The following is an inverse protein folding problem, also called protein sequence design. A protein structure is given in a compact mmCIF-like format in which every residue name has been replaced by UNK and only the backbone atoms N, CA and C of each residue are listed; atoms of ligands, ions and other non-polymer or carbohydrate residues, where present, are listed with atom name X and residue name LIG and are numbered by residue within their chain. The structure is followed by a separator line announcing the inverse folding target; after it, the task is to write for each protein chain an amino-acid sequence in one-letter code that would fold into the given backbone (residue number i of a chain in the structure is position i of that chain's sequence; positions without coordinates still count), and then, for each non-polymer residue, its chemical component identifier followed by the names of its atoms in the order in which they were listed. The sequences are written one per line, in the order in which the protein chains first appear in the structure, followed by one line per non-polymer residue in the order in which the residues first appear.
data_IF_758234981020
#
_entry.id   IF_758234981020
#
_cell.length_a   1.000
_cell.length_b   1.000
_cell.length_c   1.000
_cell.angle_alpha   90.00
_cell.angle_beta   90.00
_cell.angle_gamma   90.00
#
_symmetry.space_group_name_H-M   'P 1'
#
loop_
_entity.id
_entity.type
_entity.pdbx_description
1 polymer ?
#
# COMPACT_ATOMS: atom_id res chain seq x y z
N UNK A 1 59.69 30.00 24.21
CA UNK A 1 58.56 29.16 24.65
C UNK A 1 57.41 29.68 23.33
N UNK A 2 56.95 30.78 22.46
CA UNK A 2 56.23 31.55 21.91
C UNK A 2 55.97 29.86 20.26
N UNK A 3 56.53 29.07 20.13
CA UNK A 3 56.53 28.64 18.60
C UNK A 3 55.65 27.48 18.89
N UNK A 4 55.77 27.18 19.76
CA UNK A 4 54.75 25.80 20.52
C UNK A 4 53.65 26.32 20.75
N UNK A 5 53.16 27.07 21.36
CA UNK A 5 51.78 27.88 21.71
C UNK A 5 50.64 27.90 20.10
N UNK A 6 51.25 28.55 19.41
CA UNK A 6 50.68 28.75 17.66
C UNK A 6 50.27 27.36 17.34
N UNK A 7 50.95 26.05 17.46
CA UNK A 7 50.63 24.74 16.55
C UNK A 7 49.54 23.97 17.99
N UNK A 8 49.43 24.42 18.96
CA UNK A 8 48.47 23.47 19.86
C UNK A 8 47.40 24.04 19.44
N UNK A 9 47.45 25.60 19.73
CA UNK A 9 46.01 26.33 19.35
C UNK A 9 45.12 26.03 18.39
N UNK A 10 45.88 25.86 16.69
CA UNK A 10 45.65 25.62 15.73
C UNK A 10 44.52 24.30 15.62
N UNK A 11 45.68 23.43 16.07
CA UNK A 11 45.41 21.85 16.39
C UNK A 11 43.58 21.68 17.29
N UNK A 12 44.13 22.31 18.56
CA UNK A 12 42.61 22.74 19.30
C UNK A 12 41.24 23.32 18.76
N UNK A 13 41.59 23.96 17.77
CA UNK A 13 40.82 24.78 17.03
C UNK A 13 39.99 23.83 15.87
N UNK A 14 40.75 23.26 15.30
CA UNK A 14 40.50 22.05 14.09
C UNK A 14 40.00 20.78 15.33
N UNK A 15 39.71 20.29 16.21
CA UNK A 15 39.37 19.29 16.89
C UNK A 15 38.26 20.06 17.77
N UNK A 16 38.24 21.24 18.04
CA UNK A 16 36.81 21.69 18.70
C UNK A 16 35.71 22.57 16.88
N UNK A 17 35.98 22.45 16.44
CA UNK A 17 35.35 22.44 14.93
C UNK A 17 34.95 21.55 14.53
N UNK A 18 35.16 20.33 14.23
CA UNK A 18 34.82 19.33 14.61
C UNK A 18 34.20 18.83 15.12
N UNK A 19 34.05 18.81 16.34
CA UNK A 19 33.22 18.31 17.29
C UNK A 19 31.88 19.28 17.64
N UNK A 20 32.24 20.45 17.27
CA UNK A 20 30.84 21.76 17.28
C UNK A 20 29.92 21.42 15.94
N UNK A 21 30.30 20.35 14.93
CA UNK A 21 29.85 20.19 13.18
C UNK A 21 29.00 19.00 13.49
N UNK A 22 29.09 17.90 14.74
CA UNK A 22 28.39 17.19 14.70
C UNK A 22 26.82 17.47 14.90
N UNK A 23 26.33 17.54 13.31
CA UNK A 23 24.79 17.94 13.70
C UNK A 23 24.39 16.31 14.62
N UNK A 24 23.70 17.46 15.86
CA UNK A 24 22.93 15.81 16.58
C UNK A 24 21.97 15.20 15.86
N UNK A 25 22.33 13.62 15.49
CA UNK A 25 21.77 12.80 14.84
C UNK A 25 20.24 13.18 15.23
N UNK A 26 19.51 14.04 14.40
CA UNK A 26 18.42 14.30 13.56
C UNK A 26 17.80 12.87 13.13
N UNK A 27 17.34 11.77 13.81
CA UNK A 27 17.23 10.35 13.06
C UNK A 27 15.95 10.79 11.85
N UNK A 28 17.09 10.73 10.62
CA UNK A 28 16.33 10.94 9.40
C UNK A 28 15.72 9.97 9.57
N UNK A 29 14.55 10.05 8.54
CA UNK A 29 13.38 8.72 8.42
C UNK A 29 12.65 9.10 6.92
N UNK A 30 12.59 7.99 6.09
CA UNK A 30 11.76 7.46 5.29
C UNK A 30 10.40 7.17 5.33
N UNK A 31 8.97 7.76 5.72
CA UNK A 31 7.89 6.99 6.14
C UNK A 31 6.82 6.59 4.94
N UNK A 32 6.31 5.70 4.68
CA UNK A 32 5.08 5.46 3.87
C UNK A 32 4.04 4.67 4.99
N UNK A 33 2.46 5.03 4.18
CA UNK A 33 1.60 3.96 4.32
C UNK A 33 0.70 4.14 3.47
N UNK A 34 -0.15 2.57 2.94
CA UNK A 34 -0.76 2.67 2.40
C UNK A 34 -2.11 1.82 3.04
N UNK A 35 -3.56 2.26 3.32
CA UNK A 35 -4.15 1.09 3.99
C UNK A 35 -5.53 1.53 3.19
N UNK A 36 -6.24 0.41 3.03
CA UNK A 36 -7.68 0.18 2.71
C UNK A 36 -8.34 -1.04 3.11
N UNK A 37 -9.70 -0.22 3.66
CA UNK A 37 -10.67 -0.69 4.56
C UNK A 37 -12.12 -0.56 3.72
N UNK A 38 -12.35 -2.06 3.44
CA UNK A 38 -13.63 -2.21 2.56
C UNK A 38 -14.67 -3.13 3.63
N UNK A 39 -15.96 -1.85 3.88
CA UNK A 39 -16.65 -3.04 4.74
C UNK A 39 -18.27 -2.79 4.22
N UNK A 40 -19.01 -3.56 4.57
CA UNK A 40 -20.56 -3.75 3.97
C UNK A 40 -20.48 -4.27 2.57
N UNK A 41 -19.47 -4.77 2.16
CA UNK A 41 -20.00 -5.50 0.58
C UNK A 41 -20.99 -6.30 0.73
N UNK A 42 -21.40 -6.04 -0.34
CA UNK A 42 -23.18 -6.73 -1.10
C UNK A 42 -22.99 -6.46 -2.09
N UNK A 43 -23.85 -7.82 -2.87
CA UNK A 43 -24.14 -8.35 -3.89
C UNK A 43 -26.13 -7.80 -4.20
N UNK A 44 -26.65 -7.29 -4.32
CA UNK A 44 -27.90 -7.22 -4.81
C UNK A 44 -28.60 -7.79 -5.86
N UNK A 45 -30.03 -8.06 -6.32
CA UNK A 45 -30.36 -8.59 -7.37
C UNK A 45 -30.13 -9.87 -7.89
N UNK A 46 -29.25 -10.56 -7.42
CA UNK A 46 -28.90 -12.04 -7.97
C UNK A 46 -29.49 -13.32 -7.52
N UNK A 47 -30.22 -13.78 -8.26
CA UNK A 47 -30.96 -14.97 -7.84
C UNK A 47 -29.92 -15.66 -6.86
N UNK A 48 -30.31 -16.27 -5.80
CA UNK A 48 -29.64 -16.35 -4.46
C UNK A 48 -29.23 -17.68 -4.76
N UNK A 49 -29.83 -18.84 -6.41
CA UNK A 49 -29.47 -19.56 -6.48
C UNK A 49 -27.96 -19.77 -7.31
N UNK A 50 -27.57 -18.69 -8.05
CA UNK A 50 -26.90 -18.58 -9.28
C UNK A 50 -25.50 -19.08 -8.84
N UNK A 51 -25.27 -18.26 -7.34
CA UNK A 51 -23.90 -18.45 -7.10
C UNK A 51 -23.31 -19.64 -7.15
N UNK A 52 -22.35 -20.09 -7.39
CA UNK A 52 -21.69 -21.69 -7.18
C UNK A 52 -20.61 -21.55 -7.01
N UNK A 53 -19.21 -21.35 -7.29
CA UNK A 53 -17.90 -21.07 -6.48
C UNK A 53 -17.49 -19.71 -5.88
N UNK A 54 -16.72 -19.72 -4.70
CA UNK A 54 -16.08 -18.84 -4.78
C UNK A 54 -14.09 -18.88 -4.82
N UNK A 55 -13.42 -18.06 -5.12
CA UNK A 55 -12.10 -18.24 -4.54
C UNK A 55 -11.54 -16.79 -3.79
N UNK A 56 -10.95 -16.68 -2.52
CA UNK A 56 -10.13 -15.82 -1.97
C UNK A 56 -8.23 -16.38 -2.22
N UNK A 57 -7.84 -15.31 -2.59
CA UNK A 57 -6.54 -14.89 -2.41
C UNK A 57 -5.70 -14.15 -1.35
N UNK A 58 -4.89 -14.33 -0.87
CA UNK A 58 -4.26 -13.43 -0.16
C UNK A 58 -2.53 -13.51 -0.08
N UNK A 59 -1.62 -12.31 -0.44
CA UNK A 59 -0.64 -12.29 -0.63
C UNK A 59 -0.14 -11.46 0.10
N UNK A 60 0.99 -10.93 1.34
CA UNK A 60 1.51 -10.05 2.13
C UNK A 60 2.89 -10.39 1.46
N UNK A 61 3.70 -9.06 1.68
CA UNK A 61 4.96 -9.13 0.99
C UNK A 61 5.51 -7.96 1.92
N UNK A 62 6.55 -8.34 2.82
CA UNK A 62 7.41 -7.04 2.95
C UNK A 62 8.91 -6.77 3.12
N UNK A 63 9.57 -6.23 3.02
CA UNK A 63 10.74 -6.02 2.47
C UNK A 63 11.84 -5.23 2.99
N UNK A 64 12.46 -5.13 3.61
CA UNK A 64 13.41 -4.65 4.65
C UNK A 64 14.91 -4.72 4.13
N UNK A 65 15.63 -3.72 3.81
CA UNK A 65 17.30 -3.87 3.39
C UNK A 65 17.88 -5.19 2.91
N UNK A 66 16.87 -5.42 1.54
CA UNK A 66 17.20 -6.60 0.57
C UNK A 66 16.85 -7.97 1.63
N UNK A 67 16.49 -8.01 2.49
CA UNK A 67 15.86 -9.48 3.36
C UNK A 67 13.98 -9.52 2.84
N UNK A 68 13.26 -10.32 2.71
CA UNK A 68 11.81 -10.27 1.87
C UNK A 68 11.23 -11.65 2.97
N UNK A 69 10.07 -11.04 3.64
CA UNK A 69 9.00 -12.40 3.77
C UNK A 69 7.96 -11.94 2.92
N UNK A 70 7.43 -13.06 2.67
CA UNK A 70 6.33 -13.49 2.09
C UNK A 70 5.22 -14.62 2.98
N UNK A 71 4.13 -14.05 2.93
CA UNK A 71 3.45 -14.75 3.24
C UNK A 71 1.74 -14.88 2.46
N UNK A 72 1.50 -16.14 2.06
CA UNK A 72 0.18 -15.90 1.43
C UNK A 72 -0.77 -16.78 2.20
N UNK A 73 -2.21 -17.18 1.89
CA UNK A 73 -3.73 -17.90 2.15
C UNK A 73 -4.47 -17.84 0.71
N UNK A 74 -4.60 -19.12 0.81
CA UNK A 74 -6.02 -18.96 -0.43
C UNK A 74 -7.07 -19.77 0.32
N UNK A 75 -8.39 -19.40 0.02
CA UNK A 75 -9.85 -20.30 0.25
C UNK A 75 -10.57 -20.44 -0.82
N UNK A 76 -10.79 -21.59 -1.35
CA UNK A 76 -11.70 -22.03 -1.87
C UNK A 76 -13.07 -22.43 -1.73
N UNK A 77 -14.58 -22.55 -2.71
CA UNK A 77 -15.44 -23.22 -1.84
C UNK A 77 -16.36 -23.03 -2.44
N UNK A 78 -17.80 -23.79 -2.86
CA UNK A 78 -18.74 -23.42 -3.49
C UNK A 78 -19.89 -23.24 -2.54
N UNK A 79 -20.53 -22.38 -2.99
CA UNK A 79 -21.78 -21.75 -2.34
C UNK A 79 -23.01 -22.31 -2.72
N UNK A 80 -23.48 -23.19 -2.18
CA UNK A 80 -24.85 -23.55 -1.62
C UNK A 80 -25.78 -22.65 -0.53
N UNK A 81 -27.06 -22.34 -1.20
CA UNK A 81 -27.71 -21.55 -0.36
C UNK A 81 -28.01 -21.61 1.14
N UNK A 82 -27.70 -22.93 1.38
CA UNK A 82 -27.79 -23.80 3.06
C UNK A 82 -26.76 -23.78 3.60
N UNK A 83 -25.24 -23.80 3.08
CA UNK A 83 -23.83 -23.86 3.75
C UNK A 83 -23.34 -22.78 4.17
N UNK A 84 -23.23 -22.46 4.94
CA UNK A 84 -22.27 -21.02 5.35
C UNK A 84 -20.67 -21.74 5.23
N UNK A 85 -20.03 -20.82 4.13
CA UNK A 85 -18.79 -21.29 3.56
C UNK A 85 -17.69 -21.02 4.91
N UNK A 86 -17.07 -22.05 5.01
CA UNK A 86 -15.56 -21.36 6.15
C UNK A 86 -14.57 -21.75 5.01
N UNK A 87 -13.57 -20.88 5.26
CA UNK A 87 -12.50 -20.80 5.04
C UNK A 87 -11.62 -21.66 6.30
N UNK A 88 -11.56 -23.06 6.29
CA UNK A 88 -10.80 -23.97 7.79
C UNK A 88 -12.02 -23.89 8.88
N UNK A 89 -11.90 -23.65 9.44
CA UNK A 89 -12.81 -23.41 10.66
C UNK A 89 -13.18 -22.40 11.28
N UNK A 90 -13.11 -21.36 10.50
CA UNK A 90 -13.49 -19.90 10.50
C UNK A 90 -14.44 -19.15 9.26
N UNK A 91 -15.26 -17.88 9.47
CA UNK A 91 -15.37 -17.24 8.16
C UNK A 91 -14.63 -16.15 7.97
N UNK A 92 -13.45 -16.16 8.48
CA UNK A 92 -12.27 -15.33 7.74
C UNK A 92 -11.04 -15.81 8.20
N UNK A 93 -10.92 -15.44 6.57
CA UNK A 93 -9.43 -16.22 5.80
C UNK A 93 -8.43 -15.16 7.52
N UNK A 94 -7.49 -16.36 8.25
CA UNK A 94 -6.96 -16.17 9.40
C UNK A 94 -6.03 -14.50 8.46
N UNK A 95 -6.08 -13.45 9.67
CA UNK A 95 -5.23 -12.60 9.66
C UNK A 95 -3.66 -13.10 8.75
N UNK A 96 -3.03 -12.29 7.78
CA UNK A 96 -2.23 -12.50 7.14
C UNK A 96 -1.34 -11.47 7.37
N UNK A 97 -0.11 -11.75 7.86
CA UNK A 97 0.91 -10.69 8.01
C UNK A 97 2.71 -10.85 7.68
N UNK A 98 3.30 -10.14 6.85
CA UNK A 98 4.45 -10.50 6.46
C UNK A 98 5.09 -9.28 7.23
N UNK A 99 6.36 -9.71 8.11
CA UNK A 99 6.40 -8.66 8.78
C UNK A 99 8.39 -8.29 8.74
N UNK A 100 8.85 -7.54 8.80
CA UNK A 100 10.52 -7.12 9.43
C UNK A 100 10.99 -5.97 9.99
N UNK A 101 11.76 -6.12 10.87
CA UNK A 101 12.21 -5.01 11.45
C UNK A 101 11.44 -5.47 13.12
N UNK A 102 11.23 -4.22 13.69
CA UNK A 102 10.18 -4.58 14.84
C UNK A 102 9.30 -3.50 15.46
N UNK A 103 8.31 -3.86 14.04
CA UNK A 103 6.68 -3.66 14.18
C UNK A 103 5.89 -3.95 15.84
N UNK A 104 4.92 -3.12 15.93
CA UNK A 104 3.80 -3.85 16.53
C UNK A 104 3.02 -4.62 16.48
N UNK A 105 3.16 -5.69 16.87
CA UNK A 105 1.96 -6.86 16.78
C UNK A 105 1.73 -6.69 14.93
N UNK A 106 1.57 -8.51 15.40
CA UNK A 106 0.78 -8.80 13.77
C UNK A 106 -0.63 -8.96 13.90
N UNK A 107 -1.26 -8.55 12.68
CA UNK A 107 -2.71 -8.01 12.31
C UNK A 107 -3.11 -6.62 13.40
N UNK A 108 -2.31 -5.99 13.25
CA UNK A 108 -3.20 -4.66 14.18
C UNK A 108 -2.91 -3.91 13.37
N UNK A 109 -4.36 -3.29 12.89
CA UNK A 109 -4.15 -2.46 11.50
C UNK A 109 -4.12 -1.12 11.87
N UNK A 110 -4.09 -0.85 12.73
CA UNK A 110 -3.73 0.47 13.72
C UNK A 110 -1.72 0.85 13.06
N UNK A 111 -1.58 2.17 12.64
CA UNK A 111 -0.39 2.90 12.17
C UNK A 111 0.46 2.83 13.39
N UNK A 112 2.01 2.70 12.90
CA UNK A 112 2.82 2.38 13.49
C UNK A 112 3.49 3.49 14.06
N UNK A 113 3.41 4.18 12.75
CA UNK A 113 4.46 5.83 12.40
C UNK A 113 6.05 5.41 12.21
N UNK A 114 6.91 6.71 12.97
CA UNK A 114 8.00 6.76 12.38
C UNK A 114 9.14 6.38 13.50
N UNK A 115 8.97 6.18 14.59
CA UNK A 115 9.32 5.75 15.47
C UNK A 115 10.46 4.90 15.95
N UNK A 116 10.29 3.39 15.01
CA UNK A 116 11.40 2.52 14.82
C UNK A 116 11.31 2.18 12.81
N UNK A 117 12.41 1.04 12.61
CA UNK A 117 12.48 0.72 11.67
C UNK A 117 11.84 -0.62 11.44
N UNK A 118 11.28 -0.27 10.20
CA UNK A 118 10.04 -1.62 10.21
C UNK A 118 9.50 -1.54 8.30
N UNK A 119 9.60 -3.00 8.29
CA UNK A 119 8.42 -3.12 7.03
C UNK A 119 7.41 -3.98 7.18
N UNK A 120 5.99 -4.14 7.03
CA UNK A 120 5.25 -4.36 7.08
C UNK A 120 3.78 -4.67 5.99
N UNK A 121 2.96 -5.91 5.85
CA UNK A 121 1.99 -6.28 5.06
C UNK A 121 0.92 -6.63 6.04
N UNK A 122 0.17 -6.53 6.37
CA UNK A 122 -1.16 -7.44 6.99
C UNK A 122 -2.37 -7.10 5.98
N UNK A 123 -3.11 -8.62 6.17
CA UNK A 123 -4.55 -8.30 5.81
C UNK A 123 -5.19 -9.29 5.99
N UNK A 124 -6.51 -9.02 5.63
CA UNK A 124 -7.69 -9.54 6.17
C UNK A 124 -8.88 -9.61 5.74
N UNK A 125 -9.30 -11.06 5.07
CA UNK A 125 -10.78 -10.89 4.42
C UNK A 125 -11.97 -11.33 5.79
N UNK A 126 -13.15 -10.79 5.81
CA UNK A 126 -14.32 -11.72 6.62
C UNK A 126 -15.21 -11.35 5.47
N UNK A 127 -15.15 -12.87 5.07
CA UNK A 127 -16.39 -13.37 4.63
C UNK A 127 -17.51 -13.70 5.70
N UNK A 128 -18.51 -13.14 5.21
CA UNK A 128 -19.58 -13.34 5.40
C UNK A 128 -20.61 -13.79 4.11
N UNK A 129 -22.01 -14.43 4.03
CA UNK A 129 -22.36 -14.96 2.72
C UNK A 129 -22.45 -14.09 1.89
N UNK A 130 -22.20 -13.40 0.65
CA UNK A 130 -21.76 -12.61 -0.17
C UNK A 130 -23.36 -12.35 -1.10
N UNK A 131 -23.80 -13.39 -0.98
CA UNK A 131 -25.62 -14.20 -1.78
C UNK A 131 -26.48 -13.91 -0.91
N UNK A 132 -26.37 -13.80 0.21
CA UNK A 132 -27.50 -13.40 0.81
C UNK A 132 -27.67 -12.01 1.51
N UNK A 133 -26.82 -10.89 0.72
CA UNK A 133 -27.26 -9.58 1.32
C UNK A 133 -25.96 -9.31 2.92
N UNK A 134 -25.42 -10.50 3.28
CA UNK A 134 -24.36 -10.08 4.20
C UNK A 134 -23.04 -9.64 4.02
N UNK A 135 -23.17 -8.58 4.48
CA UNK A 135 -21.48 -7.76 4.48
C UNK A 135 -20.23 -8.64 4.72
N UNK A 136 -19.24 -8.66 3.79
CA UNK A 136 -18.27 -8.73 3.76
C UNK A 136 -17.24 -7.77 4.27
N UNK A 137 -16.22 -7.83 4.98
CA UNK A 137 -14.95 -6.41 4.96
C UNK A 137 -13.78 -7.15 4.94
N UNK A 138 -13.08 -6.40 4.17
CA UNK A 138 -11.54 -6.50 3.93
C UNK A 138 -10.50 -5.38 4.37
N UNK A 139 -9.75 -5.65 4.62
CA UNK A 139 -8.56 -4.40 5.73
C UNK A 139 -7.15 -5.27 4.85
N UNK A 140 -6.43 -4.04 4.13
CA UNK A 140 -5.35 -4.15 4.16
C UNK A 140 -4.34 -3.07 4.25
N UNK A 141 -3.23 -3.51 4.95
CA UNK A 141 -2.25 -1.67 5.28
C UNK A 141 -0.70 -2.59 4.43
N UNK A 142 -0.02 -1.91 4.02
CA UNK A 142 1.29 -1.14 3.98
C UNK A 142 1.74 -0.31 4.53
N UNK A 143 2.72 -0.68 5.12
CA UNK A 143 3.41 0.56 6.13
C UNK A 143 5.16 0.30 6.31
N UNK A 144 5.90 1.29 6.31
CA UNK A 144 6.86 0.71 6.64
C UNK A 144 7.51 2.31 6.92
N UNK A 145 8.70 2.33 7.35
CA UNK A 145 9.75 3.24 7.89
C UNK A 145 11.59 2.74 7.94
N UNK A 146 11.96 3.41 7.17
CA UNK A 146 13.14 3.30 7.27
C UNK A 146 14.15 4.70 7.99
N UNK A 147 14.93 4.57 9.02
CA UNK A 147 15.80 5.07 9.28
C UNK A 147 17.46 4.83 9.52
N UNK A 148 17.59 3.39 9.66
CA UNK A 148 18.63 3.33 9.67
C UNK A 148 19.43 2.42 7.53
N UNK A 149 18.38 2.32 7.24
CA UNK A 149 18.63 1.25 6.28
C UNK A 149 18.41 1.81 5.04
N UNK A 150 18.77 0.80 3.69
CA UNK A 150 18.79 1.64 2.48
C UNK A 150 17.45 1.74 1.77
N UNK A 151 16.70 0.77 2.06
CA UNK A 151 15.50 0.42 0.76
C UNK A 151 14.68 -0.58 1.86
N UNK A 152 13.26 -0.18 1.80
CA UNK A 152 12.12 -0.65 2.27
C UNK A 152 11.17 -0.95 0.84
N UNK A 153 10.25 -1.81 0.90
CA UNK A 153 9.66 -1.93 0.35
C UNK A 153 8.28 -2.87 0.93
N UNK A 154 6.99 -2.61 0.99
CA UNK A 154 5.90 -3.37 1.30
C UNK A 154 4.81 -3.66 0.59
N UNK A 155 4.17 -4.68 0.03
CA UNK A 155 2.73 -5.15 -0.26
C UNK A 155 1.94 -5.66 0.08
N UNK A 156 0.98 -5.19 0.67
CA UNK A 156 -0.76 -6.05 1.26
C UNK A 156 -1.60 -5.96 -0.20
N UNK A 157 -1.16 -7.45 -1.08
CA UNK A 157 -2.25 -7.68 -2.04
C UNK A 157 -2.81 -8.91 -1.74
N UNK A 158 -4.20 -7.87 -1.40
CA UNK A 158 -5.43 -9.29 -1.49
C UNK A 158 -5.63 -9.45 -3.47
N UNK A 159 -4.30 -10.19 -4.08
CA UNK A 159 -4.93 -10.67 -5.46
C UNK A 159 -6.48 -11.44 -4.68
N UNK A 160 -7.23 -11.23 -4.53
CA UNK A 160 -8.50 -11.69 -4.41
C UNK A 160 -8.77 -11.57 -6.18
N UNK A 161 -8.34 -12.49 -6.39
CA UNK A 161 -9.02 -12.95 -7.95
C UNK A 161 -10.84 -13.66 -6.54
N UNK A 162 -11.33 -12.70 -5.74
CA UNK A 162 -12.57 -12.90 -5.70
C UNK A 162 -13.39 -13.69 -6.61
N UNK A 163 -13.15 -14.70 -7.67
CA UNK A 163 -13.35 -15.11 -8.44
C UNK A 163 -15.15 -15.59 -8.05
N UNK A 164 -15.87 -14.64 -7.76
CA UNK A 164 -17.81 -15.19 -7.24
C UNK A 164 -17.76 -15.82 -8.85
N UNK A 165 -18.07 -16.78 -9.00
CA UNK A 165 -19.05 -17.62 -10.34
C UNK A 165 -20.37 -17.85 -10.29
N UNK A 166 -21.09 -17.29 -11.13
CA UNK A 166 -22.56 -17.28 -11.10
C UNK A 166 -23.11 -17.20 -12.16
N UNK A 167 -24.41 -17.98 -12.51
CA UNK A 167 -25.12 -17.91 -13.77
C UNK A 167 -26.16 -17.30 -13.83
N UNK A 168 -26.47 -16.80 -14.32
CA UNK A 168 -27.88 -15.91 -14.85
C UNK A 168 -28.81 -16.66 -15.84
N UNK A 169 -29.78 -17.71 -15.42
CA UNK A 169 -30.46 -18.02 -16.20
C UNK A 169 -31.56 -16.96 -17.71
N UNK A 170 -31.97 -15.98 -17.26
CA UNK A 170 -33.06 -14.87 -18.03
C UNK A 170 -31.95 -13.54 -17.33
N UNK A 171 -31.99 -12.49 -18.28
CA UNK A 171 -31.47 -11.47 -18.46
C UNK A 171 -31.93 -10.87 -17.30
N UNK A 172 -30.79 -10.38 -16.44
CA UNK A 172 -31.02 -9.99 -14.94
C UNK A 172 -30.37 -8.40 -14.50
N UNK A 173 -30.49 -7.30 -13.66
CA UNK A 173 -29.66 -6.76 -13.21
C UNK A 173 -29.40 -6.95 -11.32
N UNK A 174 -28.31 -6.07 -11.38
CA UNK A 174 -27.75 -6.44 -10.16
C UNK A 174 -27.20 -5.08 -10.27
N UNK A 175 -26.91 -4.75 -8.34
CA UNK A 175 -26.19 -3.88 -7.67
C UNK A 175 -25.15 -4.38 -6.73
N UNK A 176 -24.06 -3.86 -7.26
CA UNK A 176 -22.60 -4.07 -6.23
C UNK A 176 -22.70 -3.01 -5.56
N UNK A 177 -22.21 -2.92 -4.04
CA UNK A 177 -22.47 -1.74 -3.13
C UNK A 177 -21.13 -2.08 -1.99
N UNK A 178 -20.40 -1.06 -1.31
CA UNK A 178 -19.66 -1.20 -0.18
C UNK A 178 -19.51 0.53 0.29
N UNK A 179 -19.07 0.64 1.57
CA UNK A 179 -18.25 1.58 2.03
C UNK A 179 -16.54 1.18 2.40
N UNK A 180 -16.09 2.47 1.70
CA UNK A 180 -14.51 2.21 1.69
C UNK A 180 -13.82 3.00 2.60
N UNK A 181 -12.43 3.48 3.16
CA UNK A 181 -11.88 4.33 3.99
C UNK A 181 -10.56 4.12 3.39
N UNK A 182 -9.65 5.00 2.73
CA UNK A 182 -8.68 4.96 2.06
C UNK A 182 -7.43 5.97 3.14
N UNK A 183 -5.97 5.70 3.22
CA UNK A 183 -5.17 6.16 4.22
C UNK A 183 -3.64 6.05 3.62
N UNK A 184 -3.47 7.29 3.19
CA UNK A 184 -2.46 6.98 2.14
C UNK A 184 -1.15 8.76 3.12
N UNK A 185 0.02 8.48 3.59
CA UNK A 185 1.09 9.07 3.83
C UNK A 185 2.53 8.54 3.37
N UNK A 186 3.38 10.05 2.78
CA UNK A 186 4.49 9.83 2.28
C UNK A 186 5.31 10.67 3.17
N UNK A 187 6.48 10.67 4.21
CA UNK A 187 7.46 11.18 4.35
C UNK A 187 8.53 10.88 4.34
N UNK A 188 9.07 12.22 4.15
CA UNK A 188 10.76 12.66 4.60
C UNK A 188 10.87 13.25 5.48
N UNK A 189 12.36 13.26 6.47
CA UNK A 189 12.27 14.03 7.20
C UNK A 189 13.48 14.84 6.79
N UNK A 190 14.09 14.62 6.02
CA UNK A 190 15.80 14.99 5.25
C UNK A 190 15.92 15.03 4.33
N UNK A 191 16.74 15.38 3.70
CA UNK A 191 17.25 15.08 2.36
C UNK A 191 17.82 13.70 1.78
N UNK A 192 17.67 13.32 0.60
CA UNK A 192 18.15 12.07 0.37
C UNK A 192 17.20 10.93 0.40
N UNK A 193 15.88 10.93 0.70
CA UNK A 193 15.19 9.86 0.45
C UNK A 193 14.00 10.02 -0.95
N UNK A 194 13.41 8.69 -1.25
CA UNK A 194 11.99 8.94 -1.94
C UNK A 194 11.46 8.00 -1.10
N UNK A 195 10.15 8.16 -1.44
CA UNK A 195 8.75 7.39 -0.53
C UNK A 195 7.71 7.90 -1.53
N UNK A 196 6.96 6.71 -2.00
CA UNK A 196 6.08 6.11 -2.65
C UNK A 196 4.79 5.44 -1.81
N UNK A 197 3.94 5.95 -1.82
CA UNK A 197 2.07 4.97 -1.40
C UNK A 197 1.12 4.73 -2.74
N UNK A 198 0.72 3.70 -3.01
CA UNK A 198 -0.02 2.92 -3.95
C UNK A 198 -1.64 2.62 -3.47
N UNK A 199 -2.80 3.12 -3.40
CA UNK A 199 -4.08 1.99 -3.69
C UNK A 199 -4.42 1.62 -4.61
N UNK A 200 -4.97 0.66 -5.00
CA UNK A 200 -5.63 0.25 -6.30
C UNK A 200 -7.08 -0.82 -6.15
N UNK A 201 -8.08 -0.66 -6.24
CA UNK A 201 -9.06 -1.37 -6.14
C UNK A 201 -9.51 -1.30 -7.38
N UNK A 202 -9.57 -2.84 -7.96
CA UNK A 202 -10.35 -3.07 -9.27
C UNK A 202 -11.34 -3.88 -9.56
N UNK A 203 -12.96 -4.33 -9.83
CA UNK A 203 -13.74 -4.69 -10.27
C UNK A 203 -13.99 -4.95 -11.24
N UNK A 204 -13.79 -6.28 -11.57
CA UNK A 204 -14.31 -7.08 -12.81
C UNK A 204 -15.00 -8.04 -13.22
N UNK A 205 -16.14 -7.82 -14.14
CA UNK A 205 -17.28 -9.13 -14.12
C UNK A 205 -16.77 -9.51 -15.47
N UNK A 206 -16.41 -10.76 -15.74
CA UNK A 206 -15.94 -11.42 -16.80
C UNK A 206 -17.01 -12.21 -17.41
N UNK A 207 -17.48 -12.76 -18.76
CA UNK A 207 -18.58 -13.09 -19.00
C UNK A 207 -17.55 -14.76 -19.78
N UNK A 208 -17.65 -15.76 -18.76
CA UNK A 208 -16.92 -17.34 -19.07
C UNK A 208 -17.71 -18.33 -19.59
N UNK A 209 -18.43 -17.82 -20.36
CA UNK A 209 -19.46 -19.20 -20.86
C UNK A 209 -19.25 -19.30 -22.47
N UNK A 210 -18.02 -18.73 -22.90
CA UNK A 210 -17.38 -18.98 -24.20
C UNK A 210 -17.63 -17.86 -25.17
N UNK A 211 -19.00 -16.80 -24.74
CA UNK A 211 -19.38 -15.87 -25.60
C UNK A 211 -18.13 -14.42 -25.32
N UNK A 212 -17.54 -14.54 -24.23
CA UNK A 212 -16.38 -13.33 -23.63
C UNK A 212 -17.12 -12.18 -23.86
N UNK A 213 -16.34 -11.07 -23.25
CA UNK A 213 -16.72 -10.04 -22.89
C UNK A 213 -16.82 -9.40 -21.21
N UNK A 214 -16.61 -8.48 -20.71
CA UNK A 214 -16.70 -8.06 -19.41
C UNK A 214 -16.80 -7.00 -19.38
N UNK A 215 -17.22 -6.29 -17.60
CA UNK A 215 -17.72 -5.14 -17.21
C UNK A 215 -16.74 -4.49 -16.60
N UNK A 216 -16.08 -3.52 -16.40
CA UNK A 216 -14.66 -3.53 -15.28
C UNK A 216 -15.20 -1.67 -14.87
N UNK A 217 -14.95 -1.91 -13.69
CA UNK A 217 -15.32 -0.81 -12.63
C UNK A 217 -14.10 -0.58 -12.19
N UNK A 218 -13.40 0.80 -12.06
CA UNK A 218 -12.46 1.15 -11.05
C UNK A 218 -12.78 2.93 -10.44
N UNK A 219 -13.32 2.52 -9.34
CA UNK A 219 -13.47 3.94 -8.33
C UNK A 219 -12.51 4.76 -7.97
N UNK A 220 -12.87 5.58 -9.31
CA UNK A 220 -11.69 6.87 -8.85
C UNK A 220 -12.09 8.24 -7.96
N UNK A 221 -13.44 8.00 -6.92
CA UNK A 221 -13.81 8.48 -6.42
C UNK A 221 -14.37 10.25 -6.77
N UNK A 222 -14.92 10.01 -8.32
CA UNK A 222 -15.82 10.55 -9.01
C UNK A 222 -16.57 9.94 -9.74
N UNK A 223 -17.83 10.70 -9.16
CA UNK A 223 -18.91 9.97 -10.71
C UNK A 223 -18.70 10.26 -12.05
N UNK A 224 -18.12 9.25 -12.69
CA UNK A 224 -18.31 9.66 -14.10
C UNK A 224 -18.36 8.56 -14.84
N UNK A 225 -18.98 8.54 -16.32
CA UNK A 225 -19.33 7.25 -17.28
C UNK A 225 -18.47 6.77 -17.83
N UNK A 226 -17.41 6.98 -17.42
CA UNK A 226 -15.73 6.10 -18.22
C UNK A 226 -15.84 5.62 -17.07
N UNK A 227 -16.12 4.99 -15.61
CA UNK A 227 -15.56 4.47 -14.48
C UNK A 227 -15.88 2.97 -14.60
N UNK A 228 -16.96 2.71 -15.00
CA UNK A 228 -17.50 1.54 -15.05
C UNK A 228 -17.95 1.03 -17.06
N UNK A 229 -16.99 0.73 -17.29
CA UNK A 229 -17.00 -0.23 -19.13
C UNK A 229 -17.30 -1.47 -19.30
N UNK A 230 -18.06 -1.71 -20.20
CA UNK A 230 -18.92 -2.46 -20.74
C UNK A 230 -18.45 -2.79 -22.20
N UNK A 231 -17.90 -4.08 -22.25
CA UNK A 231 -17.07 -4.64 -23.33
C UNK A 231 -17.61 -6.03 -23.46
N UNK A 232 -18.08 -6.30 -24.90
CA UNK A 232 -18.37 -7.79 -25.62
C UNK A 232 -19.91 -8.02 -24.74
N UNK A 233 -19.93 -7.59 -23.72
CA UNK A 233 -21.34 -8.06 -23.31
C UNK A 233 -22.94 -7.66 -23.96
N UNK A 234 -23.43 -8.10 -25.08
CA UNK A 234 -24.46 -7.03 -25.25
C UNK A 234 -25.64 -7.35 -24.41
N UNK A 235 -26.03 -5.75 -24.87
CA UNK A 235 -27.44 -5.25 -24.21
C UNK A 235 -26.89 -4.98 -22.56
N UNK A 236 -25.92 -5.12 -22.00
CA UNK A 236 -25.36 -4.90 -20.66
C UNK A 236 -25.42 -3.69 -20.37
N UNK A 237 -25.40 -2.67 -19.68
CA UNK A 237 -25.23 -1.13 -19.33
C UNK A 237 -24.61 -1.15 -17.78
N UNK A 238 -23.60 -0.45 -17.65
CA UNK A 238 -23.35 -0.16 -15.79
C UNK A 238 -23.50 0.96 -15.94
N UNK A 239 -23.58 1.37 -14.69
CA UNK A 239 -23.56 2.93 -13.95
C UNK A 239 -23.29 2.99 -13.19
N UNK A 240 -22.08 3.83 -12.67
CA UNK A 240 -21.91 4.37 -11.25
C UNK A 240 -22.75 4.60 -10.70
N UNK A 241 -23.12 4.79 -9.57
CA UNK A 241 -24.13 5.30 -8.68
C UNK A 241 -23.85 5.97 -7.33
N UNK A 242 -22.20 5.22 -6.46
CA UNK A 242 -21.91 6.17 -5.77
C UNK A 242 -20.29 6.10 -6.09
N UNK A 243 -19.87 7.43 -5.82
CA UNK A 243 -17.94 6.82 -6.05
C UNK A 243 -17.31 7.96 -4.73
N UNK A 244 -16.74 7.21 -3.32
CA UNK A 244 -16.34 8.67 -2.56
C UNK A 244 -16.68 9.74 -1.91
N UNK A 245 -18.49 9.70 -2.31
CA UNK A 245 -19.24 10.66 -1.54
C UNK A 245 -19.34 12.30 -1.97
N UNK A 246 -18.49 11.90 -3.29
CA UNK A 246 -17.53 13.61 -4.40
C UNK A 246 -16.24 13.76 -3.54
N UNK A 247 -15.92 13.13 -2.39
CA UNK A 247 -14.76 13.84 -1.85
C UNK A 247 -13.74 14.05 -2.37
N UNK A 248 -12.55 14.66 -2.18
CA UNK A 248 -11.28 14.81 -2.63
C UNK A 248 -10.47 13.77 -2.54
N UNK A 249 -10.68 13.34 -1.77
CA UNK A 249 -9.73 12.14 -1.04
C UNK A 249 -10.66 10.63 -1.52
N UNK A 250 -11.67 10.06 -2.13
CA UNK A 250 -12.33 8.94 -2.39
C UNK A 250 -11.80 7.76 -3.50
N UNK A 251 -10.64 8.36 -3.87
CA UNK A 251 -10.18 7.32 -4.81
C UNK A 251 -10.08 6.32 -4.30
N UNK A 252 -10.10 5.06 -4.98
CA UNK A 252 -9.39 3.76 -4.43
C UNK A 252 -8.55 3.62 -5.49
N UNK A 253 -8.47 4.10 -6.31
CA UNK A 253 -7.09 4.27 -7.38
C UNK A 253 -6.43 5.15 -7.28
N UNK A 254 -5.38 5.75 -6.47
CA UNK A 254 -4.44 6.74 -6.12
C UNK A 254 -2.62 6.03 -5.62
N UNK A 255 -2.48 6.95 -5.98
CA UNK A 255 -0.90 6.82 -6.03
C UNK A 255 -0.27 8.46 -5.62
N UNK A 256 0.49 8.32 -4.42
CA UNK A 256 1.48 9.52 -3.72
C UNK A 256 2.71 9.35 -3.72
N UNK A 257 3.33 10.00 -3.93
CA UNK A 257 4.97 10.05 -4.09
C UNK A 257 5.72 11.78 -3.53
N UNK A 258 6.59 11.54 -2.52
CA UNK A 258 7.52 12.40 -2.46
C UNK A 258 9.19 12.16 -2.54
N UNK A 259 9.37 13.27 -3.22
CA UNK A 259 10.92 13.07 -3.74
C UNK A 259 12.15 13.70 -2.78
N UNK A 260 13.29 13.75 -2.85
CA UNK A 260 14.62 13.85 -2.44
C UNK A 260 14.45 15.08 -1.37
N UNK A 261 13.69 15.95 -0.87
CA UNK A 261 13.81 17.10 -0.15
C UNK A 261 12.54 16.63 1.07
N UNK A 262 12.98 17.26 1.83
CA UNK A 262 11.95 16.90 3.47
C UNK A 262 10.51 17.25 2.89
N UNK A 263 9.67 16.65 3.26
CA UNK A 263 7.66 16.86 3.00
C UNK A 263 7.14 15.24 3.51
N UNK A 264 5.59 16.09 3.91
CA UNK A 264 5.25 15.26 3.95
C UNK A 264 4.02 15.27 3.86
N UNK A 265 3.17 14.12 2.82
CA UNK A 265 2.21 14.51 1.87
C UNK A 265 1.25 13.36 2.54
N UNK A 266 -0.15 13.44 2.55
CA UNK A 266 -1.13 13.06 3.36
C UNK A 266 -2.44 12.93 1.85
N UNK A 267 -2.98 11.45 2.16
CA UNK A 267 -4.23 11.44 1.37
C UNK A 267 -4.89 10.62 2.02
N UNK A 268 -5.68 11.25 2.93
CA UNK A 268 -7.05 10.90 3.87
C UNK A 268 -6.19 10.35 4.92
N UNK A 269 -5.03 10.92 5.10
CA UNK A 269 -4.90 10.15 6.87
C UNK A 269 -5.41 10.19 7.90
N UNK A 270 -6.04 9.54 8.47
CA UNK A 270 -6.75 9.34 9.51
C UNK A 270 -7.11 8.31 10.30
N UNK A 271 -6.58 8.15 11.74
CA UNK A 271 -6.99 7.23 11.84
C UNK A 271 -8.21 6.98 12.32
N UNK A 272 -9.22 7.32 12.65
CA UNK A 272 -10.74 7.19 12.71
C UNK A 272 -11.24 7.27 10.98
N UNK A 273 -11.51 6.23 11.29
CA UNK A 273 -12.41 5.20 9.37
C UNK A 273 -13.43 6.60 9.32
N UNK A 274 -13.52 6.65 7.55
CA UNK A 274 -13.85 7.94 6.96
C UNK A 274 -14.63 7.48 5.56
N UNK A 275 -15.55 5.92 6.23
CA UNK A 275 -15.95 4.97 5.51
C UNK A 275 -16.93 6.01 4.35
N UNK A 276 -16.62 6.32 2.67
CA UNK A 276 -16.81 6.48 1.63
C UNK A 276 -18.04 5.54 1.08
N UNK A 277 -19.22 5.93 0.57
CA UNK A 277 -19.72 4.96 0.05
C UNK A 277 -19.25 4.63 -1.70
N UNK A 278 -19.33 3.42 -2.50
CA UNK A 278 -19.24 3.07 -3.70
C UNK A 278 -20.05 2.55 -4.05
N UNK A 279 -21.18 2.25 -5.17
CA UNK A 279 -21.67 1.54 -5.63
C UNK A 279 -21.72 1.18 -7.38
N UNK A 280 -22.33 0.51 -7.73
CA UNK A 280 -22.93 0.57 -9.08
C UNK A 280 -24.24 -0.06 -9.59
N UNK A 281 -24.57 0.41 -10.33
CA UNK A 281 -25.92 -0.42 -10.95
C UNK A 281 -25.27 -1.16 -12.54
N UNK A 282 -25.65 -2.55 -12.65
CA UNK A 282 -25.36 -3.29 -13.96
C UNK A 282 -26.68 -4.11 -14.09
N UNK A 283 -27.40 -3.27 -15.11
CA UNK A 283 -28.67 -3.66 -15.82
C UNK A 283 -28.26 -4.66 -17.20
N UNK A 284 -29.78 -5.58 -17.94
CA UNK A 284 -29.64 -5.68 -19.15
C UNK A 284 -28.53 -7.35 -19.18
N UNK A 285 -28.34 -7.62 -18.48
CA UNK A 285 -26.47 -8.90 -18.25
C UNK A 285 -27.36 -10.01 -18.69
N UNK A 286 -27.16 -10.47 -19.87
CA UNK A 286 -27.33 -11.50 -20.65
C UNK A 286 -27.83 -13.35 -19.78
N UNK A 287 -28.39 -13.99 -19.84
CA UNK A 287 -27.92 -15.36 -19.47
C UNK A 287 -27.13 -15.46 -19.76
N UNK A 288 -26.12 -16.33 -18.89
CA UNK A 288 -24.79 -16.96 -18.97
C UNK A 288 -24.25 -17.28 -17.80
N UNK A 289 -22.73 -17.79 -17.73
CA UNK A 289 -22.23 -17.77 -16.59
C UNK A 289 -20.72 -16.79 -16.91
N UNK A 290 -21.05 -16.18 -15.00
CA UNK A 290 -19.80 -15.02 -14.67
C UNK A 290 -19.40 -15.42 -14.03
N UNK A 291 -17.97 -14.89 -14.20
CA UNK A 291 -17.07 -14.04 -12.75
C UNK A 291 -16.72 -13.16 -12.29
N UNK A 292 -17.15 -12.49 -11.31
CA UNK A 292 -16.67 -11.88 -10.69
C UNK A 292 -15.19 -11.69 -9.83
N UNK A 293 -14.51 -10.63 -10.52
CA UNK A 293 -13.68 -10.19 -9.56
C UNK A 293 -13.19 -9.23 -9.25
N UNK A 294 -12.81 -8.66 -7.55
CA UNK A 294 -12.26 -7.26 -7.18
C UNK A 294 -10.75 -7.69 -6.84
N UNK A 295 -9.94 -6.88 -6.70
CA UNK A 295 -8.20 -6.87 -7.16
C UNK A 295 -8.08 -6.09 -5.84
N UNK A 296 -7.64 -5.68 -4.90
CA UNK A 296 -7.12 -4.71 -3.86
C UNK A 296 -5.83 -4.93 -3.23
N UNK A 297 -5.31 -3.97 -3.91
CA UNK A 297 -3.95 -3.57 -3.22
C UNK A 297 -3.12 -2.29 -3.03
N UNK A 298 -2.54 -2.77 -2.00
CA UNK A 298 -1.66 -1.38 -1.50
C UNK A 298 -0.27 -1.64 -1.24
N UNK A 299 0.44 -0.54 -1.60
CA UNK A 299 1.95 -1.15 -1.42
C UNK A 299 2.92 0.41 -1.26
N UNK A 300 3.24 0.43 -1.01
CA UNK A 300 4.50 1.19 -0.35
C UNK A 300 6.08 0.94 -1.00
N UNK A 301 7.01 2.03 -1.68
CA UNK A 301 8.06 1.89 -1.76
C UNK A 301 9.28 3.07 -1.47
N UNK A 302 9.92 2.76 -0.87
CA UNK A 302 10.99 3.84 -0.22
C UNK A 302 12.47 3.59 -0.95
N UNK A 303 13.23 4.45 -0.93
CA UNK A 303 14.58 4.52 -0.94
C UNK A 303 15.25 5.58 0.11
N UNK A 304 16.47 5.00 1.18
CA UNK A 304 17.13 6.49 1.37
C UNK A 304 18.31 6.10 0.65
N UNK A 305 18.56 7.40 0.34
CA UNK A 305 20.46 7.48 -0.19
C UNK A 305 21.16 8.18 1.37
N UNK A 306 21.65 6.82 1.86
CA UNK A 306 22.78 7.24 2.76
C UNK A 306 23.62 8.26 2.27
N UNK A 307 23.94 9.69 2.60
CA UNK A 307 24.74 10.22 2.36
C UNK A 307 25.96 9.88 2.64
N UNK A 308 26.82 9.62 1.73
CA UNK A 308 28.15 9.26 1.96
C UNK A 308 28.78 10.25 3.21
N UNK A 309 29.32 9.31 4.30
CA UNK A 309 29.92 9.41 5.15
C UNK A 309 30.63 10.59 5.19
N UNK A 310 30.93 11.89 6.44
CA UNK A 310 31.60 12.49 5.98
C UNK A 310 33.17 12.22 6.14
N UNK A 311 33.25 10.83 6.55
CA UNK A 311 34.57 10.42 6.61
C UNK A 311 35.09 10.60 5.28
N UNK A 312 34.46 10.42 4.15
CA UNK A 312 35.28 10.99 2.79
C UNK A 312 35.46 12.49 2.61
N UNK A 313 35.08 13.35 3.45
CA UNK A 313 34.80 14.90 3.30
C UNK A 313 36.63 14.82 4.17
N UNK A 314 36.43 14.18 5.23
CA UNK A 314 37.50 14.06 6.39
C UNK A 314 38.81 13.99 5.70
N UNK A 315 38.88 12.84 4.94
CA UNK A 315 39.58 12.06 4.47
C UNK A 315 40.41 13.13 3.31
N UNK A 316 39.38 13.25 2.10
CA UNK A 316 39.70 14.96 1.41
C UNK A 316 40.31 15.93 2.15
N UNK A 317 39.92 16.58 3.35
CA UNK A 317 41.00 17.47 4.43
C UNK A 317 41.89 16.62 4.40
N UNK A 318 42.03 15.86 4.97
CA UNK A 318 43.11 15.52 5.65
C UNK A 318 43.90 15.32 4.72
N UNK A 319 44.07 14.70 3.78
CA UNK A 319 45.30 14.98 2.19
C UNK A 319 45.37 15.92 1.65
N UNK A 320 44.30 16.64 1.44
CA UNK A 320 44.77 18.13 1.58
C UNK A 320 45.65 19.04 2.42
N UNK A 321 46.00 18.75 3.63
CA UNK A 321 46.86 18.83 4.81
C UNK A 321 47.64 18.41 4.60
N UNK A 322 47.71 17.09 4.36
CA UNK A 322 49.37 16.75 4.05
C UNK A 322 49.60 17.24 2.75
N UNK A 323 49.10 16.95 1.65
CA UNK A 323 49.68 17.87 0.48
C UNK A 323 49.86 19.16 0.93
N UNK A 324 49.55 19.95 1.20
CA UNK A 324 49.97 21.10 1.57
C UNK A 324 51.03 21.79 2.61
N UNK A 325 51.16 20.77 3.43
CA UNK A 325 52.60 20.43 4.44
C UNK A 325 53.63 19.76 3.61
N UNK A 326 53.64 18.77 2.50
CA UNK A 326 54.53 18.29 1.72
C UNK A 326 54.98 19.36 1.40
N UNK A 327 54.47 19.97 0.59
CA UNK A 327 54.71 21.04 -0.64
C UNK A 327 55.57 22.47 0.20
N UNK A 328 54.93 22.66 1.10
CA UNK A 328 55.92 24.09 2.33
C UNK A 328 57.40 23.17 2.88
N UNK A 329 57.35 21.80 2.41
CA UNK A 329 58.88 21.04 3.06
C UNK A 329 59.64 21.51 1.74
N UNK A 330 59.16 21.43 0.70
CA UNK A 330 59.66 22.01 -0.59
C UNK A 330 60.38 22.87 -0.95
N UNK A 331 59.91 23.96 -0.11
CA UNK A 331 60.09 25.59 -0.76
C UNK A 331 61.11 25.99 0.38
N UNK A 332 61.85 25.26 1.37
CA UNK A 332 62.55 25.72 2.34
C UNK A 332 64.11 24.41 2.02
N UNK A 333 64.24 23.61 1.43
CA UNK A 333 65.50 23.19 1.10
C UNK A 333 66.04 23.88 -0.52
#
# INVERSE_FOLDING_TARGET
MTKYFKKTLVAAAVAGAVAAGIPGTASAYVYGLSSLDITNFSITGLPSTSVTTYTFTETNTATLNGTSTIQSANCNGTVNPSVTTTCGTSPVLDPLAAQLGTPTGQNNFGFVGTGVEYARADSIISTAQLVNGTPSSINTIAEDNLITGTNASDSAQLQSTTNLTFTVGTTTSFSLAFLADVDQRVAISNTGGSSQSNVQATFRLTRTDGSGGFILWNPDGTISAGDCQVSGIAGATCVETADGGGAAQGSLNNTIATGINPSDITYSYNPAADFNPYAISIAGLPAGTYSLSLSAVVSDDKVRFVPEPMSLALVGIALLGIAGTARRRKHKA
#
